data_IF_330959704814
#
_entry.id   IF_330959704814
#
_cell.length_a   1.000
_cell.length_b   1.000
_cell.length_c   1.000
_cell.angle_alpha   90.00
_cell.angle_beta   90.00
_cell.angle_gamma   90.00
#
_symmetry.space_group_name_H-M   'P 1'
#
loop_
_entity.id
_entity.type
_entity.pdbx_description
1 polymer ?
#
# COMPACT_ATOMS: atom_id res chain seq x y z
N UNK A 1 -66.15 -7.39 -14.55
CA UNK A 1 -65.42 -6.87 -15.95
C UNK A 1 -64.15 -5.89 -15.35
N UNK A 2 -63.03 -6.10 -15.73
CA UNK A 2 -62.07 -4.73 -14.73
C UNK A 2 -61.60 -4.96 -14.44
N UNK A 3 -59.95 -4.94 -14.70
CA UNK A 3 -58.91 -4.66 -13.32
C UNK A 3 -57.80 -5.71 -13.16
N UNK A 4 -57.09 -7.15 -13.67
CA UNK A 4 -56.26 -7.79 -13.69
C UNK A 4 -55.11 -7.87 -14.83
N UNK A 5 -55.31 -6.48 -15.53
CA UNK A 5 -54.33 -6.17 -16.71
C UNK A 5 -53.18 -4.98 -16.68
N UNK A 6 -52.91 -5.11 -15.73
CA UNK A 6 -51.55 -3.99 -14.53
C UNK A 6 -51.01 -4.67 -13.63
N UNK A 7 -50.83 -6.08 -13.51
CA UNK A 7 -49.83 -6.33 -12.57
C UNK A 7 -48.62 -6.78 -13.60
N UNK A 8 -48.12 -6.19 -15.02
CA UNK A 8 -46.96 -6.34 -15.39
C UNK A 8 -45.90 -6.49 -14.22
N UNK A 9 -45.57 -7.45 -14.66
CA UNK A 9 -44.51 -8.32 -13.30
C UNK A 9 -42.94 -7.14 -13.56
N UNK A 10 -43.11 -6.25 -13.14
CA UNK A 10 -42.18 -5.37 -13.37
C UNK A 10 -40.80 -5.45 -12.13
N UNK A 11 -41.13 -6.38 -11.40
CA UNK A 11 -40.20 -6.83 -10.68
C UNK A 11 -38.60 -7.14 -11.58
N UNK A 12 -37.84 -7.43 -10.99
CA UNK A 12 -36.48 -7.24 -11.78
C UNK A 12 -36.34 -8.69 -12.32
N UNK A 13 -36.87 -9.52 -11.36
CA UNK A 13 -37.09 -11.27 -12.05
C UNK A 13 -37.65 -11.57 -13.13
N UNK A 14 -39.22 -10.26 -13.17
CA UNK A 14 -39.88 -10.71 -14.30
C UNK A 14 -39.35 -10.22 -15.55
N UNK A 15 -38.97 -8.63 -15.13
CA UNK A 15 -38.15 -8.49 -16.31
C UNK A 15 -36.46 -9.21 -17.02
N UNK A 16 -36.08 -10.04 -16.54
CA UNK A 16 -34.68 -10.88 -16.22
C UNK A 16 -35.59 -11.66 -17.42
N UNK A 17 -36.58 -12.65 -17.21
CA UNK A 17 -36.87 -13.69 -17.65
C UNK A 17 -37.60 -13.39 -19.08
N UNK A 18 -38.04 -11.95 -19.52
CA UNK A 18 -38.96 -11.89 -20.48
C UNK A 18 -37.79 -10.97 -21.53
N UNK A 19 -36.83 -10.95 -20.96
CA UNK A 19 -35.82 -9.93 -21.98
C UNK A 19 -34.85 -11.05 -21.95
N UNK A 20 -34.45 -10.11 -23.87
CA UNK A 20 -33.18 -10.95 -24.71
C UNK A 20 -32.12 -11.15 -24.21
N UNK A 21 -31.33 -12.22 -24.30
CA UNK A 21 -30.23 -12.67 -23.78
C UNK A 21 -28.97 -12.14 -23.90
N UNK A 22 -29.10 -11.13 -24.45
CA UNK A 22 -27.92 -9.59 -24.47
C UNK A 22 -28.14 -8.76 -23.39
N UNK A 23 -29.18 -8.70 -22.59
CA UNK A 23 -29.50 -7.97 -21.28
C UNK A 23 -29.31 -9.21 -20.48
N UNK A 24 -29.28 -10.06 -20.41
CA UNK A 24 -29.06 -11.23 -19.49
C UNK A 24 -27.38 -11.07 -19.29
N UNK A 25 -26.61 -11.22 -20.07
CA UNK A 25 -25.04 -11.38 -20.15
C UNK A 25 -25.16 -10.30 -20.01
N UNK A 26 -25.23 -8.31 -19.92
CA UNK A 26 -24.94 -7.30 -20.12
C UNK A 26 -24.79 -7.26 -18.60
N UNK A 27 -26.30 -7.41 -17.54
CA UNK A 27 -26.64 -7.67 -16.33
C UNK A 27 -25.46 -8.65 -15.19
N UNK A 28 -25.06 -9.76 -15.62
CA UNK A 28 -24.11 -10.54 -15.32
C UNK A 28 -22.86 -9.40 -15.26
N UNK A 29 -22.35 -9.35 -16.51
CA UNK A 29 -20.79 -8.43 -16.98
C UNK A 29 -20.72 -7.76 -16.09
N UNK A 30 -21.95 -6.68 -15.79
CA UNK A 30 -21.93 -6.00 -14.56
C UNK A 30 -21.51 -6.17 -13.31
N UNK A 31 -22.53 -7.15 -12.82
CA UNK A 31 -22.13 -7.73 -11.31
C UNK A 31 -20.70 -8.07 -11.42
N UNK A 32 -20.33 -8.87 -12.65
CA UNK A 32 -18.97 -9.11 -12.37
C UNK A 32 -17.86 -8.19 -12.31
N UNK A 33 -18.07 -7.21 -13.08
CA UNK A 33 -17.52 -6.20 -13.01
C UNK A 33 -17.00 -4.95 -12.30
N UNK A 34 -18.30 -5.25 -11.23
CA UNK A 34 -18.18 -4.60 -9.55
C UNK A 34 -17.89 -5.51 -8.87
N UNK A 35 -17.15 -6.57 -8.39
CA UNK A 35 -17.00 -7.67 -8.35
C UNK A 35 -15.23 -7.60 -8.36
N UNK A 36 -15.07 -7.44 -9.46
CA UNK A 36 -13.69 -7.08 -9.77
C UNK A 36 -12.89 -6.06 -9.01
N UNK A 37 -13.88 -4.57 -9.33
CA UNK A 37 -13.70 -3.66 -8.41
C UNK A 37 -13.19 -3.52 -7.33
N UNK A 38 -13.89 -4.60 -6.41
CA UNK A 38 -14.20 -4.24 -5.06
C UNK A 38 -13.10 -5.11 -4.84
N UNK A 39 -12.88 -6.61 -5.63
CA UNK A 39 -11.50 -7.00 -5.41
C UNK A 39 -10.21 -6.12 -5.73
N UNK A 40 -9.90 -5.31 -6.37
CA UNK A 40 -9.01 -4.63 -6.88
C UNK A 40 -8.74 -3.38 -5.49
N UNK A 41 -9.49 -3.08 -5.45
CA UNK A 41 -9.93 -2.29 -3.91
C UNK A 41 -9.77 -2.98 -2.75
N UNK A 42 -9.88 -3.90 -2.51
CA UNK A 42 -9.41 -4.52 -1.17
C UNK A 42 -8.32 -5.20 -0.97
N UNK A 43 -7.64 -5.45 -2.47
CA UNK A 43 -6.41 -6.54 -2.84
C UNK A 43 -5.84 -5.25 -2.21
N UNK A 44 -5.46 -3.68 -2.66
CA UNK A 44 -4.60 -2.72 -2.72
C UNK A 44 -4.89 -2.17 -0.58
N UNK A 45 -5.91 -2.01 -0.84
CA UNK A 45 -6.09 -1.81 1.15
C UNK A 45 -5.58 -2.41 2.35
N UNK A 46 -5.35 -4.03 1.77
CA UNK A 46 -5.33 -4.59 2.87
C UNK A 46 -3.33 -5.02 2.80
N UNK A 47 -2.67 -4.64 1.51
CA UNK A 47 -1.20 -4.20 1.04
C UNK A 47 -0.64 -2.90 2.17
N UNK A 48 -1.31 -1.85 1.68
CA UNK A 48 -1.16 -0.77 2.87
C UNK A 48 -1.32 -0.41 3.96
N UNK A 49 -2.45 -1.34 4.60
CA UNK A 49 -2.79 -1.92 5.88
C UNK A 49 -1.63 -2.50 6.62
N UNK A 50 -1.43 -3.41 6.12
CA UNK A 50 0.14 -4.39 6.33
C UNK A 50 0.87 -4.05 6.60
N UNK A 51 1.62 -2.83 5.37
CA UNK A 51 2.60 -2.35 5.07
C UNK A 51 2.90 -1.41 6.09
N UNK A 52 2.06 -0.52 6.18
CA UNK A 52 2.05 0.91 7.58
C UNK A 52 1.67 0.21 8.90
N UNK A 53 1.29 -1.03 9.02
CA UNK A 53 1.21 -1.71 10.71
C UNK A 53 2.45 -1.93 11.21
N UNK A 54 3.17 -2.45 9.89
CA UNK A 54 4.38 -3.23 10.20
C UNK A 54 5.90 -2.27 10.80
N UNK A 55 5.89 -1.45 9.19
CA UNK A 55 6.37 -0.54 9.66
C UNK A 55 6.19 0.88 11.65
N UNK A 56 4.77 0.63 11.36
CA UNK A 56 4.82 1.53 12.63
C UNK A 56 4.85 0.55 13.92
N UNK A 57 4.84 -0.82 13.98
CA UNK A 57 5.54 -1.95 14.94
C UNK A 57 7.35 -1.59 15.34
N UNK A 58 8.31 -1.64 13.89
CA UNK A 58 9.37 -1.45 13.51
C UNK A 58 10.10 0.19 14.44
N UNK A 59 8.65 0.89 14.05
CA UNK A 59 9.27 1.87 14.43
C UNK A 59 9.18 1.86 16.33
N UNK A 60 8.20 1.25 16.53
CA UNK A 60 7.56 1.32 17.90
C UNK A 60 8.76 0.67 18.68
N UNK A 61 9.51 -0.21 18.38
CA UNK A 61 10.63 -1.69 18.38
C UNK A 61 11.86 -0.25 18.69
N UNK A 62 12.19 0.67 17.76
CA UNK A 62 13.22 1.47 17.63
C UNK A 62 13.09 2.23 18.63
N UNK A 63 11.93 3.00 18.85
CA UNK A 63 12.26 3.90 19.61
C UNK A 63 12.62 3.73 21.11
N UNK A 64 12.98 2.73 21.68
CA UNK A 64 13.03 1.94 22.76
C UNK A 64 14.87 1.78 23.04
N UNK A 65 15.69 1.74 21.32
CA UNK A 65 17.27 2.05 21.53
C UNK A 65 17.13 3.45 21.78
N UNK A 66 18.70 3.11 22.69
CA UNK A 66 19.63 3.85 23.08
C UNK A 66 20.87 4.15 22.18
N UNK A 67 21.09 2.91 21.54
CA UNK A 67 22.47 2.84 20.71
C UNK A 67 22.37 2.53 19.21
N UNK A 68 22.85 2.69 18.53
CA UNK A 68 22.88 2.10 17.11
C UNK A 68 23.30 0.24 17.11
N UNK A 69 24.12 0.29 17.67
CA UNK A 69 24.23 -1.24 18.06
C UNK A 69 23.02 -1.71 18.23
N UNK A 70 21.96 -1.09 19.43
CA UNK A 70 20.98 -1.57 19.94
C UNK A 70 19.97 -1.82 18.65
N UNK A 71 19.77 -0.42 17.90
CA UNK A 71 19.04 -0.63 17.26
C UNK A 71 19.24 -1.61 15.76
N UNK A 72 20.57 -1.83 15.44
CA UNK A 72 20.64 -2.57 14.56
C UNK A 72 20.65 -4.61 15.07
N UNK A 73 20.57 -4.59 16.56
CA UNK A 73 19.94 -6.18 17.14
C UNK A 73 18.49 -6.13 17.38
N UNK A 74 17.93 -5.14 17.34
CA UNK A 74 16.16 -5.06 17.51
C UNK A 74 15.98 -5.50 15.43
N UNK A 75 16.54 -4.49 15.04
CA UNK A 75 16.61 -4.69 13.50
C UNK A 75 16.77 -5.97 13.08
N UNK A 76 17.81 -6.89 13.64
CA UNK A 76 17.73 -7.77 13.07
C UNK A 76 16.98 -9.01 12.87
N UNK A 77 15.45 -9.04 13.64
CA UNK A 77 14.36 -9.82 13.47
C UNK A 77 13.46 -8.90 12.80
N UNK A 78 13.75 -7.80 11.88
CA UNK A 78 12.88 -7.44 11.24
C UNK A 78 12.98 -8.54 9.76
N UNK A 79 12.12 -7.99 8.72
CA UNK A 79 12.05 -8.62 7.28
C UNK A 79 13.22 -8.19 6.54
N UNK A 80 13.35 -8.91 5.66
CA UNK A 80 14.57 -8.53 4.76
C UNK A 80 14.53 -7.18 3.87
N UNK A 81 12.97 -7.07 3.49
CA UNK A 81 12.10 -6.20 3.14
C UNK A 81 11.95 -4.73 3.63
N UNK A 82 11.97 -4.41 5.08
CA UNK A 82 12.10 -4.04 5.74
C UNK A 82 13.17 -2.22 5.56
N UNK A 83 12.16 -1.07 5.82
CA UNK A 83 12.39 0.47 5.49
C UNK A 83 13.63 0.47 6.51
N UNK A 84 13.10 0.34 7.91
CA UNK A 84 13.80 0.38 9.16
C UNK A 84 15.48 -0.11 9.23
N UNK A 85 15.23 -1.56 8.59
CA UNK A 85 16.75 -2.50 8.89
C UNK A 85 17.32 -1.59 7.44
N UNK A 86 17.06 -1.14 6.65
CA UNK A 86 17.78 -0.41 5.20
C UNK A 86 18.58 0.56 5.76
N UNK A 87 17.79 1.25 6.42
CA UNK A 87 18.12 2.65 6.99
C UNK A 87 18.77 2.76 7.72
N UNK A 88 18.86 1.58 8.70
CA UNK A 88 19.72 1.52 9.68
C UNK A 88 21.75 0.68 9.13
N UNK A 89 21.48 -0.13 8.65
CA UNK A 89 22.88 -0.25 7.45
C UNK A 89 23.16 0.49 6.87
N UNK A 90 22.14 1.74 6.46
CA UNK A 90 23.23 2.54 5.56
C UNK A 90 24.05 3.68 6.89
N UNK A 91 23.27 4.09 7.73
CA UNK A 91 23.97 4.73 8.92
C UNK A 91 25.01 3.79 9.53
N UNK A 92 24.80 2.51 9.53
CA UNK A 92 26.25 1.78 10.22
C UNK A 92 27.13 2.04 9.06
N UNK A 93 26.77 1.58 8.20
CA UNK A 93 28.20 1.50 7.05
C UNK A 93 28.72 2.58 6.82
N UNK A 94 27.82 3.83 6.72
CA UNK A 94 28.60 5.44 6.85
C UNK A 94 29.60 4.95 8.34
N UNK A 95 28.96 4.84 9.34
CA UNK A 95 30.10 4.99 10.54
C UNK A 95 31.18 4.03 10.53
N UNK A 96 31.22 3.15 9.91
CA UNK A 96 32.09 2.04 9.47
C UNK A 96 33.48 2.90 8.55
N UNK A 97 32.99 3.45 7.64
CA UNK A 97 33.43 3.80 6.37
C UNK A 97 34.34 5.32 7.26
N UNK A 98 33.50 5.88 8.61
CA UNK A 98 34.22 7.23 8.65
C UNK A 98 34.69 6.77 9.59
N UNK A 99 35.57 5.24 10.30
CA UNK A 99 36.25 4.65 11.30
C UNK A 99 37.34 6.07 11.21
N UNK A 100 37.92 6.55 12.26
CA UNK A 100 38.75 7.40 12.69
C UNK A 100 38.76 8.85 12.37
N UNK A 101 37.66 8.60 11.43
CA UNK A 101 37.30 10.60 11.24
C UNK A 101 36.85 11.63 12.16
N UNK A 102 37.44 12.75 12.57
CA UNK A 102 36.97 13.62 13.51
C UNK A 102 35.96 14.46 12.70
N UNK A 103 35.22 14.23 11.97
CA UNK A 103 34.61 14.91 11.39
C UNK A 103 33.20 14.09 10.94
N UNK A 104 32.50 14.64 12.69
CA UNK A 104 31.13 13.82 13.10
C UNK A 104 29.85 14.55 12.31
N UNK A 105 30.36 15.98 11.91
CA UNK A 105 28.92 17.14 11.69
C UNK A 105 28.81 16.25 10.07
N UNK A 106 30.08 16.16 9.13
CA UNK A 106 29.85 15.62 8.01
C UNK A 106 29.53 14.23 7.75
N UNK A 107 29.85 13.24 9.07
CA UNK A 107 29.53 12.59 8.87
C UNK A 107 27.80 12.33 8.85
N UNK A 108 27.35 13.12 9.92
CA UNK A 108 25.79 13.15 10.58
C UNK A 108 24.95 13.37 9.24
N UNK A 109 25.49 14.77 8.33
CA UNK A 109 25.16 15.27 7.19
C UNK A 109 25.05 14.72 6.03
N UNK A 110 26.19 13.79 5.95
CA UNK A 110 26.05 12.58 4.80
C UNK A 110 25.04 11.49 5.01
N UNK A 111 24.84 10.51 5.97
CA UNK A 111 24.10 10.20 6.74
C UNK A 111 22.62 10.45 6.66
N UNK A 112 22.23 11.36 7.25
CA UNK A 112 20.79 12.23 7.17
C UNK A 112 20.35 12.83 5.78
N UNK A 113 21.06 12.57 4.82
CA UNK A 113 21.15 13.16 3.37
C UNK A 113 20.84 11.46 2.09
N UNK A 114 21.74 10.80 2.92
CA UNK A 114 21.43 9.46 2.29
C UNK A 114 20.00 8.10 3.07
N UNK A 115 19.80 8.92 4.03
CA UNK A 115 18.32 8.54 4.57
C UNK A 115 17.42 9.16 3.99
N UNK A 116 17.10 10.09 3.69
CA UNK A 116 16.00 10.99 2.83
C UNK A 116 15.93 10.94 1.81
N UNK A 117 17.20 10.81 1.09
CA UNK A 117 17.36 10.09 -0.43
C UNK A 117 16.24 8.93 -0.86
N UNK A 118 16.97 7.81 0.27
CA UNK A 118 16.28 6.29 0.20
C UNK A 118 14.67 6.31 0.68
N UNK A 119 14.24 7.52 1.55
CA UNK A 119 13.26 7.47 2.14
C UNK A 119 11.91 7.98 0.76
N UNK A 120 12.62 9.19 0.49
CA UNK A 120 12.17 9.75 -0.97
C UNK A 120 12.05 8.65 -1.60
N UNK A 121 12.96 7.82 -2.41
CA UNK A 121 12.86 6.59 -3.14
C UNK A 121 12.02 5.80 -2.57
N UNK A 122 11.65 5.19 -1.42
CA UNK A 122 10.49 4.28 -1.02
C UNK A 122 9.33 5.03 -1.36
N UNK A 123 9.04 6.26 -0.83
CA UNK A 123 7.59 7.02 -1.17
C UNK A 123 7.35 7.21 -2.39
N UNK A 124 7.99 7.52 -3.75
CA UNK A 124 8.10 7.05 -4.69
C UNK A 124 7.30 5.97 -5.66
N UNK A 125 8.49 5.02 -4.72
CA UNK A 125 8.14 4.11 -5.10
C UNK A 125 6.54 3.05 -4.51
N UNK A 126 6.03 3.54 -3.54
CA UNK A 126 4.76 3.46 -2.78
C UNK A 126 3.56 4.13 -3.64
N UNK A 127 3.85 5.17 -4.36
CA UNK A 127 3.25 6.19 -5.49
C UNK A 127 2.92 5.36 -6.68
N UNK A 128 3.83 4.44 -6.96
CA UNK A 128 3.72 3.49 -8.34
C UNK A 128 2.45 3.08 -8.61
N UNK A 129 1.74 3.30 -9.61
CA UNK A 129 0.22 2.48 -9.73
C UNK A 129 -0.79 3.28 -9.40
N UNK A 130 -0.75 4.63 -8.26
CA UNK A 130 -1.15 5.16 -8.54
C UNK A 130 -2.40 6.51 -9.42
N UNK A 131 -1.15 6.81 -10.79
CA UNK A 131 -1.38 7.61 -11.31
C UNK A 131 -2.58 7.21 -12.40
N UNK A 132 -2.82 6.09 -12.83
CA UNK A 132 -4.09 5.70 -13.35
C UNK A 132 -5.37 6.03 -12.86
N UNK A 133 -5.26 6.00 -11.25
CA UNK A 133 -6.68 6.81 -10.60
C UNK A 133 -6.34 8.28 -10.67
N UNK A 134 -5.52 8.96 -10.40
CA UNK A 134 -5.30 10.38 -10.46
C UNK A 134 -5.44 10.77 -11.93
N UNK A 135 -5.46 10.44 -13.28
CA UNK A 135 -6.30 10.51 -14.50
C UNK A 135 -7.86 10.32 -14.38
N UNK A 136 -8.38 9.48 -13.80
CA UNK A 136 -9.35 9.14 -13.76
C UNK A 136 -10.32 10.36 -13.01
N UNK A 137 -9.60 11.46 -12.43
CA UNK A 137 -10.46 12.43 -12.05
C UNK A 137 -10.13 13.86 -12.21
N UNK A 138 -9.34 13.68 -13.42
CA UNK A 138 -9.36 15.15 -14.04
C UNK A 138 -10.29 15.27 -14.90
#
# INVERSE_FOLDING_TARGET
MGNNLMQTDLSVWGMYQHADIVVKCVMIGLILASVVTWAIFFSKSVEFFNQKRRLKREQQLLAEARSLNQANDIAADFGSKSLSLHLLNEAQNELELSEGSDDNEGIKERTSFRLERRVAAVGRQMGRGNGYLATIGA
#
